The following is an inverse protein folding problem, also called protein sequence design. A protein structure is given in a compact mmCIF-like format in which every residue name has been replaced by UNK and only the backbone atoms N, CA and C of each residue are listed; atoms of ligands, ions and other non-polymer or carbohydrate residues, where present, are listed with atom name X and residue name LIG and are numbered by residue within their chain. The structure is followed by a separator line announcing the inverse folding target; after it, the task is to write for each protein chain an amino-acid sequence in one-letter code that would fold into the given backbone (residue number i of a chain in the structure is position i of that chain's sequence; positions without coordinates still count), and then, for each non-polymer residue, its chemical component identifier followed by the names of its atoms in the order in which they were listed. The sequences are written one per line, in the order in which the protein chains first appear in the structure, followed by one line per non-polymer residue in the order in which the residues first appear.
data_IF_854713134826
#
_entry.id   IF_854713134826
#
_cell.length_a   1.000
_cell.length_b   1.000
_cell.length_c   1.000
_cell.angle_alpha   90.00
_cell.angle_beta   90.00
_cell.angle_gamma   90.00
#
_symmetry.space_group_name_H-M   'P 1'
#
loop_
_entity.id
_entity.type
_entity.pdbx_description
1 polymer ?
#
# COMPACT_ATOMS: atom_id res chain seq x y z
N UNK A 1 16.77 -9.95 13.00
CA UNK A 1 15.54 -9.09 12.35
C UNK A 1 16.00 -7.84 11.25
N UNK A 2 17.02 -7.01 11.35
CA UNK A 2 17.62 -5.97 10.16
C UNK A 2 17.67 -6.71 9.25
N UNK A 3 18.93 -7.69 8.89
CA UNK A 3 18.84 -8.04 7.74
C UNK A 3 18.08 -8.96 6.59
N UNK A 4 17.01 -9.25 7.42
CA UNK A 4 15.55 -9.73 7.18
C UNK A 4 14.66 -8.54 6.22
N UNK A 5 14.72 -7.39 7.19
CA UNK A 5 13.79 -6.18 6.34
C UNK A 5 14.97 -5.26 5.03
N UNK A 6 15.96 -5.63 5.39
CA UNK A 6 17.07 -5.00 4.12
C UNK A 6 16.33 -6.40 2.88
N UNK A 7 16.18 -7.45 3.07
CA UNK A 7 16.66 -8.42 1.86
C UNK A 7 15.11 -8.49 1.13
N UNK A 8 13.85 -8.22 2.64
CA UNK A 8 12.27 -7.81 2.14
C UNK A 8 12.90 -6.27 0.79
N UNK A 9 12.84 -4.91 1.35
CA UNK A 9 13.01 -3.87 1.03
C UNK A 9 13.55 -3.66 -0.22
N UNK A 10 15.23 -4.53 -0.63
CA UNK A 10 15.87 -4.74 -1.64
C UNK A 10 15.19 -5.44 -2.62
N UNK A 11 14.77 -6.79 -2.44
CA UNK A 11 13.25 -7.79 -3.31
C UNK A 11 12.41 -6.31 -3.77
N UNK A 12 12.03 -5.95 -2.88
CA UNK A 12 10.47 -5.08 -3.58
C UNK A 12 10.93 -4.16 -4.33
N UNK A 13 12.47 -3.49 -3.82
CA UNK A 13 12.71 -2.48 -4.79
C UNK A 13 12.96 -2.73 -6.30
N UNK A 14 13.85 -4.05 -6.30
CA UNK A 14 14.30 -4.52 -7.64
C UNK A 14 13.02 -5.01 -8.62
N UNK A 15 11.84 -5.70 -7.77
CA UNK A 15 11.18 -6.17 -8.40
C UNK A 15 9.94 -5.01 -9.05
N UNK A 16 9.98 -3.95 -8.14
CA UNK A 16 9.57 -2.93 -8.88
C UNK A 16 9.87 -2.04 -9.92
N UNK A 17 11.33 -2.43 -9.72
CA UNK A 17 11.89 -1.35 -11.07
C UNK A 17 11.83 -2.89 -12.39
N UNK A 18 12.19 -3.80 -12.41
CA UNK A 18 12.10 -4.91 -13.01
C UNK A 18 10.34 -4.38 -13.89
N UNK A 19 9.54 -4.99 -13.32
CA UNK A 19 7.77 -4.96 -13.48
C UNK A 19 7.86 -3.84 -14.40
N UNK A 20 8.52 -2.06 -13.42
CA UNK A 20 7.69 -1.08 -14.31
C UNK A 20 8.78 -0.85 -15.86
N UNK A 21 10.17 -1.53 -16.04
CA UNK A 21 10.86 -1.41 -17.63
C UNK A 21 9.94 -2.47 -18.07
N UNK A 22 9.78 -3.40 -17.72
CA UNK A 22 8.98 -4.53 -18.20
C UNK A 22 7.58 -3.99 -18.71
N UNK A 23 6.74 -2.95 -18.38
CA UNK A 23 5.37 -2.85 -18.90
C UNK A 23 5.73 -1.39 -19.29
N UNK A 24 6.86 -0.44 -19.46
CA UNK A 24 7.29 0.90 -20.32
C UNK A 24 7.49 0.01 -21.68
N UNK A 25 8.21 -1.38 -21.89
CA UNK A 25 8.47 -1.31 -22.88
C UNK A 25 7.72 -1.99 -23.58
N UNK A 26 6.45 -3.04 -23.30
CA UNK A 26 5.17 -3.08 -23.71
C UNK A 26 4.62 -1.49 -24.17
N UNK A 27 4.15 -0.87 -23.45
CA UNK A 27 3.22 0.40 -23.33
C UNK A 27 3.77 1.72 -23.36
N UNK A 28 4.83 2.35 -24.66
CA UNK A 28 5.41 3.20 -23.96
C UNK A 28 4.43 4.63 -23.53
N UNK A 29 5.40 5.66 -22.96
CA UNK A 29 4.58 6.50 -22.12
C UNK A 29 3.56 7.55 -23.10
N UNK A 30 3.61 7.33 -24.99
CA UNK A 30 3.03 8.44 -25.75
C UNK A 30 1.86 7.87 -25.98
N UNK A 31 0.73 6.68 -25.76
CA UNK A 31 -0.39 6.34 -25.87
C UNK A 31 -1.19 6.97 -24.27
N UNK A 32 -2.59 7.50 -24.60
CA UNK A 32 -3.12 7.62 -23.70
C UNK A 32 -3.47 6.69 -23.07
N UNK A 33 -3.17 6.69 -21.65
CA UNK A 33 -3.35 5.71 -20.55
C UNK A 33 -4.48 5.73 -19.64
N UNK A 34 -5.81 4.49 -20.34
CA UNK A 34 -7.37 4.62 -20.05
C UNK A 34 -7.41 3.71 -19.00
N UNK A 35 -8.07 4.03 -17.98
CA UNK A 35 -8.38 3.27 -16.71
C UNK A 35 -8.33 1.80 -16.87
N UNK A 36 -8.38 1.19 -17.59
CA UNK A 36 -8.18 -0.14 -17.59
C UNK A 36 -6.86 -0.69 -17.63
N UNK A 37 -6.23 0.15 -18.79
CA UNK A 37 -4.80 0.06 -18.41
C UNK A 37 -3.85 0.27 -17.06
N UNK A 38 -4.24 1.40 -16.47
CA UNK A 38 -4.01 1.29 -15.00
C UNK A 38 -4.67 -0.07 -14.23
N UNK A 39 -5.76 -0.14 -14.39
CA UNK A 39 -5.98 -1.20 -13.14
C UNK A 39 -5.52 -2.60 -13.92
N UNK A 40 -5.25 -2.66 -15.20
CA UNK A 40 -4.06 -4.06 -15.75
C UNK A 40 -2.78 -4.01 -15.18
N UNK A 41 -2.42 -3.12 -15.21
CA UNK A 41 -0.93 -2.91 -14.46
C UNK A 41 -1.05 -3.19 -13.13
N UNK A 42 -1.72 -2.45 -11.99
CA UNK A 42 -1.89 -2.51 -10.45
C UNK A 42 -2.28 -4.21 -10.36
N UNK A 43 -2.95 -4.95 -11.04
CA UNK A 43 -3.27 -6.05 -11.12
C UNK A 43 -2.20 -7.30 -11.20
N UNK A 44 -1.03 -6.70 -12.23
CA UNK A 44 -0.16 -7.52 -12.81
C UNK A 44 1.06 -6.92 -11.72
N UNK A 45 1.27 -6.20 -10.95
CA UNK A 45 2.51 -5.64 -10.22
C UNK A 45 1.93 -6.36 -8.83
N UNK A 46 0.58 -6.26 -8.42
CA UNK A 46 -0.12 -6.78 -7.27
C UNK A 46 0.39 -8.11 -7.25
N UNK A 47 -0.05 -8.76 -8.55
CA UNK A 47 0.01 -10.15 -8.71
C UNK A 47 0.98 -10.61 -8.61
N UNK A 48 1.96 -10.25 -9.02
CA UNK A 48 3.22 -10.58 -9.74
C UNK A 48 4.24 -10.52 -7.97
N UNK A 49 4.00 -9.43 -7.35
CA UNK A 49 4.49 -9.05 -6.38
C UNK A 49 4.01 -9.93 -5.01
N UNK A 50 2.59 -11.05 -5.17
CA UNK A 50 2.11 -11.55 -4.49
C UNK A 50 2.78 -12.94 -4.75
N UNK A 51 3.37 -13.24 -6.30
CA UNK A 51 4.06 -14.35 -6.28
C UNK A 51 5.24 -14.59 -5.86
N UNK A 52 6.03 -13.47 -5.60
CA UNK A 52 7.68 -13.58 -5.31
C UNK A 52 7.64 -13.36 -3.95
N UNK A 53 6.75 -12.50 -3.54
CA UNK A 53 6.48 -12.05 -1.87
C UNK A 53 5.82 -13.36 -1.23
N UNK A 54 4.78 -14.03 -1.52
CA UNK A 54 5.10 -15.32 -0.47
C UNK A 54 5.88 -16.59 -0.62
N UNK A 55 6.05 -16.68 -1.65
CA UNK A 55 7.54 -18.15 -1.28
C UNK A 55 8.30 -17.30 -0.73
N UNK A 56 8.60 -16.07 -0.87
CA UNK A 56 10.20 -15.55 0.15
C UNK A 56 9.41 -15.83 1.67
N UNK A 57 8.36 -14.90 1.77
CA UNK A 57 7.30 -14.84 3.33
C UNK A 57 7.85 -16.87 3.80
N UNK A 58 6.66 -17.66 2.85
CA UNK A 58 7.17 -18.74 3.35
C UNK A 58 8.57 -19.11 3.72
N UNK A 59 9.52 -19.51 2.94
CA UNK A 59 10.74 -19.62 2.89
C UNK A 59 11.45 -19.08 3.92
N UNK A 60 11.39 -17.68 4.45
CA UNK A 60 11.66 -17.02 5.69
C UNK A 60 11.18 -16.90 6.85
N UNK A 61 9.85 -17.84 6.92
CA UNK A 61 9.27 -17.95 8.18
C UNK A 61 9.37 -19.63 8.21
N UNK A 62 9.74 -20.40 7.21
CA UNK A 62 9.46 -22.14 7.51
C UNK A 62 8.22 -22.49 7.59
N UNK A 63 7.17 -21.99 6.77
CA UNK A 63 5.73 -21.76 6.51
C UNK A 63 5.26 -22.75 5.42
N UNK A 64 4.34 -23.21 5.15
CA UNK A 64 3.74 -23.45 3.63
C UNK A 64 3.11 -22.15 3.11
N UNK A 65 3.11 -22.06 1.98
CA UNK A 65 2.90 -21.13 0.59
C UNK A 65 1.12 -20.49 1.49
N UNK A 66 0.63 -21.86 1.90
CA UNK A 66 -0.92 -20.98 2.38
C UNK A 66 -1.13 -20.57 3.94
N UNK A 67 -0.18 -20.92 4.95
CA UNK A 67 0.12 -20.35 5.73
C UNK A 67 0.95 -18.91 5.56
N UNK A 68 1.71 -18.42 4.90
CA UNK A 68 2.04 -17.35 4.54
C UNK A 68 1.45 -16.29 4.45
N UNK A 69 0.29 -17.13 3.47
CA UNK A 69 -0.97 -15.73 2.49
C UNK A 69 -1.89 -16.08 4.16
N UNK A 70 -2.24 -16.88 4.64
CA UNK A 70 -3.03 -16.53 6.25
C UNK A 70 -2.22 -15.56 7.07
N UNK A 71 -1.16 -15.49 6.89
CA UNK A 71 -0.67 -14.51 7.74
C UNK A 71 -0.52 -13.18 7.18
N UNK A 72 -0.47 -13.28 5.72
CA UNK A 72 -0.38 -11.69 5.06
C UNK A 72 -2.22 -11.03 5.47
N UNK A 73 -3.01 -11.97 5.08
CA UNK A 73 -4.56 -12.37 4.88
C UNK A 73 -4.94 -11.14 6.51
N UNK A 74 -4.18 -12.17 7.82
CA UNK A 74 -4.40 -11.48 8.94
C UNK A 74 -3.60 -10.10 9.10
N UNK A 75 -2.29 -10.33 8.46
CA UNK A 75 -1.91 -8.54 8.50
C UNK A 75 -3.36 -7.29 8.37
N UNK A 76 -3.64 -7.77 6.68
CA UNK A 76 -5.01 -6.68 6.28
C UNK A 76 -5.74 -6.45 6.91
N UNK A 77 -6.51 -8.21 7.70
CA UNK A 77 -7.59 -7.64 8.32
C UNK A 77 -7.52 -7.20 9.49
N UNK A 78 -6.48 -7.00 10.08
CA UNK A 78 -6.15 -6.11 11.46
C UNK A 78 -5.88 -4.98 11.16
N UNK A 79 -4.69 -4.71 10.25
CA UNK A 79 -3.93 -3.49 10.13
C UNK A 79 -5.10 -2.19 9.04
N UNK A 80 -6.06 -2.86 8.56
CA UNK A 80 -7.16 -2.29 7.35
C UNK A 80 -8.19 -1.85 8.19
N UNK A 81 -8.85 -2.40 9.19
CA UNK A 81 -9.62 -1.28 10.07
C UNK A 81 -8.83 -0.32 11.43
N UNK A 82 -7.84 -1.13 11.50
CA UNK A 82 -7.06 -0.06 12.28
C UNK A 82 -6.55 1.16 11.91
N UNK A 83 -6.36 1.29 10.22
CA UNK A 83 -5.98 2.45 9.36
C UNK A 83 -7.39 3.41 9.35
N UNK A 84 -8.20 2.63 9.20
CA UNK A 84 -9.56 3.47 9.25
C UNK A 84 -9.81 4.02 10.41
N UNK A 85 -10.01 3.37 11.20
CA UNK A 85 -10.28 3.72 12.49
C UNK A 85 -9.25 5.24 13.02
N UNK A 86 -7.63 4.87 13.06
CA UNK A 86 -7.29 6.32 13.31
C UNK A 86 -7.21 7.12 11.86
N UNK A 87 -7.14 7.07 10.80
CA UNK A 87 -8.07 7.88 9.96
C UNK A 87 -8.95 8.81 10.46
N UNK A 88 -10.38 8.27 10.77
CA UNK A 88 -11.31 9.01 11.41
C UNK A 88 -11.04 9.38 12.78
N UNK A 89 -10.60 9.11 13.34
CA UNK A 89 -9.85 9.38 14.73
C UNK A 89 -9.09 10.99 14.51
N UNK A 90 -7.78 10.76 13.45
CA UNK A 90 -7.52 12.07 13.16
C UNK A 90 -8.59 12.99 12.22
N UNK A 91 -9.68 12.81 11.67
CA UNK A 91 -10.08 13.51 10.98
C UNK A 91 -11.42 14.05 12.13
N UNK A 92 -11.81 13.52 12.87
CA UNK A 92 -12.51 13.80 14.40
C UNK A 92 -11.74 14.85 14.92
N UNK A 93 -10.18 14.79 15.52
CA UNK A 93 -9.93 15.58 15.78
C UNK A 93 -9.07 16.88 15.38
N UNK A 94 -9.45 16.84 14.05
CA UNK A 94 -9.23 17.92 12.90
C UNK A 94 -10.03 19.06 12.68
N UNK A 95 -11.58 18.25 12.70
CA UNK A 95 -12.79 18.64 12.67
C UNK A 95 -12.80 19.50 14.00
N UNK A 96 -12.28 19.21 14.76
CA UNK A 96 -13.04 19.82 16.43
C UNK A 96 -11.71 20.97 17.05
N UNK A 97 -10.76 21.03 15.97
CA UNK A 97 -9.54 22.30 15.59
C UNK A 97 -10.11 23.46 15.12
N UNK A 98 -10.69 22.67 13.70
CA UNK A 98 -11.22 23.85 12.84
C UNK A 98 -12.13 24.69 12.88
N UNK A 99 -12.89 24.00 13.30
CA UNK A 99 -14.05 24.62 14.27
C UNK A 99 -14.25 25.47 15.35
N UNK A 100 -13.01 24.95 16.12
CA UNK A 100 -12.72 26.10 17.27
C UNK A 100 -12.04 27.57 16.61
N UNK A 101 -11.68 27.42 15.61
CA UNK A 101 -10.81 28.48 14.84
C UNK A 101 -11.74 29.44 14.02
N UNK A 102 -12.63 28.79 13.25
CA UNK A 102 -13.96 29.28 12.51
C UNK A 102 -14.70 30.01 13.27
N UNK A 103 -14.99 29.60 14.89
CA UNK A 103 -15.74 30.06 15.85
C UNK A 103 -15.39 31.68 16.75
N UNK A 104 -13.74 31.32 16.74
CA UNK A 104 -13.11 32.32 17.21
C UNK A 104 -13.31 33.69 16.03
N UNK A 105 -13.01 33.15 14.71
CA UNK A 105 -13.06 34.44 13.59
C UNK A 105 -14.55 35.51 13.66
N UNK A 106 -15.34 34.21 13.17
CA UNK A 106 -16.69 35.21 13.83
C UNK A 106 -16.64 36.31 14.73
N UNK A 107 -16.63 35.79 16.14
CA UNK A 107 -16.78 36.28 17.44
C UNK A 107 -16.12 37.78 17.23
N UNK A 108 -14.72 37.53 16.17
CA UNK A 108 -13.82 38.80 16.08
C UNK A 108 -14.36 39.91 15.68
N UNK A 109 -15.40 39.75 14.30
CA UNK A 109 -16.08 40.40 13.11
C UNK A 109 -17.15 40.97 13.89
N UNK A 110 -17.77 40.62 14.81
CA UNK A 110 -19.11 40.89 16.13
C UNK A 110 -18.79 41.80 16.82
#
# INVERSE_FOLDING_TARGET
MGALAIMLSTVAMVWNIIYNAGFDKFYPPSRKRGMGLRVAHALGFEGGFILIGLPLAAWMLNVTLLQALMVEIGFFLFFLPYTVAYNWCYDWLRAKRFQSEANREIKKQS
#
